data_IF_829787674716
#
_entry.id   IF_829787674716
#
_cell.length_a   1.000
_cell.length_b   1.000
_cell.length_c   1.000
_cell.angle_alpha   90.00
_cell.angle_beta   90.00
_cell.angle_gamma   90.00
#
_symmetry.space_group_name_H-M   'P 1'
#
loop_
_entity.id
_entity.type
_entity.pdbx_description
1 polymer ?
#
# COMPACT_ATOMS: atom_id res chain seq x y z
N UNK A 1 -8.16 9.22 7.83
CA UNK A 1 -8.16 10.56 6.93
C UNK A 1 -8.55 9.60 5.54
N UNK A 2 -9.47 10.46 4.66
CA UNK A 2 -9.93 10.15 3.84
C UNK A 2 -8.92 10.84 2.37
N UNK A 3 -7.90 10.15 1.51
CA UNK A 3 -7.46 10.56 0.37
C UNK A 3 -7.42 9.54 -1.04
N UNK A 4 -7.79 10.63 -1.98
CA UNK A 4 -7.99 9.81 -3.60
C UNK A 4 -6.93 9.08 -4.02
N UNK A 5 -6.58 7.65 -4.33
CA UNK A 5 -5.03 7.39 -4.85
C UNK A 5 -3.86 8.34 -5.76
N UNK A 6 -5.14 8.79 -6.71
CA UNK A 6 -4.44 9.90 -7.44
C UNK A 6 -3.79 10.87 -6.36
N UNK A 7 -4.37 11.40 -5.23
CA UNK A 7 -3.10 12.34 -4.65
C UNK A 7 -2.29 11.84 -4.13
N UNK A 8 -2.40 10.77 -3.77
CA UNK A 8 -1.10 9.94 -2.75
C UNK A 8 -0.17 9.88 -4.18
N UNK A 9 -0.30 9.24 -5.12
CA UNK A 9 0.85 9.30 -5.99
C UNK A 9 1.40 10.49 -6.23
N UNK A 10 0.79 11.60 -6.47
CA UNK A 10 1.11 13.36 -6.57
C UNK A 10 1.67 13.26 -5.39
N UNK A 11 1.19 13.32 -4.30
CA UNK A 11 2.05 13.51 -3.33
C UNK A 11 3.84 12.57 -2.74
N UNK A 12 3.38 11.33 -2.95
CA UNK A 12 4.57 10.21 -2.89
C UNK A 12 5.39 10.42 -4.16
N UNK A 13 5.05 11.09 -5.53
CA UNK A 13 5.79 10.92 -7.28
C UNK A 13 6.18 9.58 -7.21
N UNK A 14 4.77 8.90 -6.60
CA UNK A 14 4.63 7.32 -7.25
C UNK A 14 3.93 7.05 -8.43
N UNK A 15 4.57 6.14 -8.97
CA UNK A 15 3.67 5.11 -9.84
C UNK A 15 3.10 4.28 -9.69
N UNK A 16 2.17 4.02 -10.29
CA UNK A 16 1.32 2.41 -10.00
C UNK A 16 0.06 2.56 -11.38
N UNK A 17 -0.63 1.22 -11.01
CA UNK A 17 -1.81 0.51 -12.15
C UNK A 17 -2.88 0.68 -10.83
N UNK A 18 -3.39 1.87 -10.49
CA UNK A 18 -4.60 2.23 -9.34
C UNK A 18 -5.72 2.69 -10.28
N UNK A 19 -6.83 2.17 -10.09
CA UNK A 19 -8.27 2.95 -10.53
C UNK A 19 -8.23 4.06 -9.72
N UNK A 20 -8.15 5.05 -10.50
CA UNK A 20 -7.75 6.70 -9.79
C UNK A 20 -9.05 7.70 -9.00
N UNK A 21 -10.12 6.23 -9.39
CA UNK A 21 -10.89 6.26 -8.54
C UNK A 21 -11.24 6.12 -6.79
N UNK A 22 -10.35 5.11 -6.76
CA UNK A 22 -10.47 4.69 -4.93
C UNK A 22 -9.99 5.90 -4.34
N UNK A 23 -10.22 5.50 -2.99
CA UNK A 23 -10.16 6.26 -1.88
C UNK A 23 -10.05 5.35 -0.55
N UNK A 24 -9.03 5.89 0.34
CA UNK A 24 -7.94 5.42 0.83
C UNK A 24 -8.70 5.98 2.59
N UNK A 25 -8.97 5.07 3.38
CA UNK A 25 -9.75 5.58 4.49
C UNK A 25 -8.82 5.83 5.27
N UNK A 26 -7.47 5.46 5.89
CA UNK A 26 -6.76 5.28 6.36
C UNK A 26 -5.52 4.67 5.96
N UNK A 27 -4.31 4.22 6.99
CA UNK A 27 -2.98 3.35 6.33
C UNK A 27 -2.47 2.69 7.82
N UNK A 28 -1.83 1.33 7.12
CA UNK A 28 -1.06 0.74 8.40
C UNK A 28 0.16 0.35 7.55
N UNK A 29 1.35 -0.34 8.65
CA UNK A 29 2.15 -0.42 8.43
C UNK A 29 2.34 -1.89 8.72
N UNK A 30 1.03 -2.53 9.34
CA UNK A 30 1.07 -3.80 9.91
C UNK A 30 0.30 -4.51 8.98
N UNK A 31 0.17 -5.61 8.15
CA UNK A 31 -0.63 -6.03 7.58
C UNK A 31 -1.74 -7.11 8.56
N UNK A 32 -1.58 -7.33 10.03
CA UNK A 32 -2.48 -7.98 10.65
C UNK A 32 -3.27 -7.00 11.36
N UNK A 33 -3.06 -5.92 11.39
CA UNK A 33 -3.54 -4.66 11.67
C UNK A 33 -4.93 -3.89 10.72
N UNK A 34 -4.62 -4.35 9.44
CA UNK A 34 -4.98 -3.46 8.13
C UNK A 34 -6.56 -3.67 8.23
N UNK A 35 -7.06 -2.86 8.12
CA UNK A 35 -8.82 -2.69 7.36
C UNK A 35 -8.97 -2.29 6.03
N UNK A 36 -10.54 -3.11 5.88
CA UNK A 36 -11.03 -2.82 4.64
C UNK A 36 -10.61 -1.46 4.03
N UNK A 37 -10.36 -0.94 3.13
CA UNK A 37 -10.01 0.51 2.28
C UNK A 37 -9.25 0.99 3.30
N UNK A 38 -8.27 0.90 3.67
CA UNK A 38 -7.06 1.09 4.18
C UNK A 38 -5.55 1.25 3.38
N UNK A 39 -4.74 1.69 3.34
CA UNK A 39 -3.38 1.38 2.63
C UNK A 39 -2.34 0.68 3.03
N UNK A 40 -1.89 -0.06 2.80
CA UNK A 40 -0.64 -0.60 3.35
C UNK A 40 0.61 -0.07 2.91
N UNK A 41 1.53 -0.23 4.10
CA UNK A 41 2.72 0.45 3.53
C UNK A 41 4.00 -0.57 4.00
N UNK A 42 4.52 -1.12 2.61
CA UNK A 42 5.51 -2.09 2.99
C UNK A 42 7.03 -1.53 3.10
N UNK A 43 7.13 -1.48 4.55
CA UNK A 43 7.84 -1.23 5.24
C UNK A 43 8.95 -1.79 5.11
N UNK A 44 10.42 -1.81 5.29
CA UNK A 44 11.31 -2.90 5.58
C UNK A 44 11.92 -2.64 7.04
N UNK A 45 11.73 -3.64 7.55
CA UNK A 45 12.38 -3.23 9.51
C UNK A 45 13.78 -3.85 9.86
N UNK A 46 13.92 -3.62 10.94
CA UNK A 46 15.83 -4.63 10.72
C UNK A 46 15.15 -6.29 11.02
N UNK A 47 13.94 -7.21 11.43
CA UNK A 47 13.77 -8.14 11.41
C UNK A 47 12.76 -8.13 10.63
N UNK A 48 12.31 -8.11 9.56
CA UNK A 48 10.71 -7.90 8.97
C UNK A 48 10.86 -6.99 8.19
N UNK A 49 10.61 -7.97 6.44
CA UNK A 49 10.15 -7.20 5.43
C UNK A 49 8.83 -6.92 4.68
N UNK A 50 8.17 -5.67 5.31
CA UNK A 50 6.94 -5.22 5.01
C UNK A 50 6.59 -5.85 3.70
N UNK A 51 7.41 -5.81 2.69
CA UNK A 51 7.08 -6.29 1.25
C UNK A 51 6.83 -7.79 1.03
N UNK A 52 7.42 -8.63 1.93
CA UNK A 52 6.77 -10.00 2.02
C UNK A 52 5.11 -10.24 2.46
N UNK A 53 4.43 -9.22 2.81
CA UNK A 53 3.11 -9.03 3.13
C UNK A 53 2.15 -8.05 2.85
N UNK A 54 2.91 -8.03 1.12
CA UNK A 54 1.84 -6.96 0.62
C UNK A 54 0.48 -8.05 -0.11
N UNK A 55 0.23 -9.32 0.07
CA UNK A 55 -0.67 -10.22 -0.71
C UNK A 55 -1.84 -10.15 0.19
N UNK A 56 -0.49 -10.58 1.88
CA UNK A 56 -1.73 -10.63 2.93
C UNK A 56 -2.70 -9.39 3.32
N UNK A 57 -1.79 -8.42 2.93
CA UNK A 57 -2.61 -6.95 3.21
C UNK A 57 -4.05 -6.71 2.21
N UNK A 58 -3.54 -7.20 0.83
CA UNK A 58 -4.38 -7.11 0.29
C UNK A 58 -5.72 -7.52 -0.14
N UNK A 59 -5.50 -9.20 0.26
CA UNK A 59 -6.51 -10.09 0.92
C UNK A 59 -6.84 -9.78 2.38
N UNK A 60 -6.85 -9.10 2.84
CA UNK A 60 -7.59 -8.45 4.22
C UNK A 60 -8.31 -7.12 3.58
N UNK A 61 -8.43 -6.71 2.15
CA UNK A 61 -9.32 -5.72 1.84
C UNK A 61 -8.29 -4.29 1.76
N UNK A 62 -6.59 -4.47 2.00
CA UNK A 62 -6.16 -3.34 1.72
C UNK A 62 -6.74 -2.61 0.44
N UNK A 63 -6.82 -0.97 0.31
CA UNK A 63 -7.48 -0.69 -1.10
C UNK A 63 -5.78 -0.80 -2.09
N UNK A 64 -4.97 -0.12 -1.85
CA UNK A 64 -3.63 -0.91 -1.77
C UNK A 64 -2.39 -0.68 -1.16
N UNK A 65 -1.03 -1.24 -1.90
CA UNK A 65 0.32 -1.35 -1.34
C UNK A 65 0.88 -0.17 -1.76
N UNK A 66 1.64 0.44 -0.95
CA UNK A 66 2.77 1.06 -1.27
C UNK A 66 3.97 0.20 -0.72
N UNK A 67 4.72 0.25 -1.94
CA UNK A 67 5.69 -0.21 -1.93
C UNK A 67 7.33 0.09 -2.62
N UNK A 68 8.11 -0.12 -2.19
CA UNK A 68 9.42 0.60 -2.30
C UNK A 68 9.97 0.41 -3.95
N UNK A 69 10.07 1.73 -4.67
CA UNK A 69 10.28 1.54 -6.50
C UNK A 69 11.34 0.13 -6.81
N UNK A 70 12.23 0.15 -5.94
CA UNK A 70 13.47 -0.78 -6.46
C UNK A 70 12.70 -2.68 -6.02
N UNK A 71 11.45 -2.77 -5.47
CA UNK A 71 11.04 -3.63 -5.47
C UNK A 71 9.63 -3.89 -6.47
N UNK A 72 9.60 -2.96 -7.24
CA UNK A 72 8.50 -3.28 -8.29
C UNK A 72 8.17 -4.54 -8.84
N UNK A 73 9.11 -4.89 -9.37
CA UNK A 73 9.37 -5.96 -10.26
C UNK A 73 8.90 -7.27 -9.43
N UNK A 74 8.85 -7.18 -8.30
CA UNK A 74 7.98 -8.61 -7.72
C UNK A 74 6.62 -8.99 -7.28
N UNK A 75 6.16 -7.49 -7.68
CA UNK A 75 4.80 -7.28 -8.00
C UNK A 75 4.13 -6.92 -9.63
N UNK A 76 4.80 -7.17 -10.84
CA UNK A 76 4.47 -7.47 -11.54
C UNK A 76 3.95 -8.51 -12.81
#
# INVERSE_FOLDING_TARGET
MKLPLSKIEELLSATGECELKEVAHGYSIDSRTIKPGELFFAVQGERLDGHDFVQQALERGAVSAIVRKDQIARFT
#
